data_IF_423112200446
#
_entry.id   IF_423112200446
#
_cell.length_a   1.000
_cell.length_b   1.000
_cell.length_c   1.000
_cell.angle_alpha   90.00
_cell.angle_beta   90.00
_cell.angle_gamma   90.00
#
_symmetry.space_group_name_H-M   'P 1'
#
loop_
_entity.id
_entity.type
_entity.pdbx_description
1 polymer ?
#
# COMPACT_ATOMS: atom_id res chain seq x y z
N UNK A 1 78.16 10.45 -10.30
CA UNK A 1 78.29 12.20 -9.69
C UNK A 1 76.59 12.83 -8.89
N UNK A 2 77.34 12.80 -7.22
CA UNK A 2 75.79 12.94 -6.48
C UNK A 2 76.15 14.49 -6.34
N UNK A 3 75.29 15.52 -7.24
CA UNK A 3 75.36 17.02 -7.19
C UNK A 3 73.90 17.73 -6.82
N UNK A 4 73.21 17.04 -6.74
CA UNK A 4 71.69 17.46 -6.87
C UNK A 4 70.93 17.88 -5.52
N UNK A 5 71.31 17.65 -4.29
CA UNK A 5 70.59 16.94 -3.05
C UNK A 5 70.90 18.69 -1.98
N UNK A 6 71.49 19.18 -2.52
CA UNK A 6 71.66 20.49 -1.55
C UNK A 6 70.95 21.64 -1.53
N UNK A 7 70.40 22.12 -0.32
CA UNK A 7 69.45 23.12 -0.23
C UNK A 7 69.61 24.17 -1.21
N UNK A 8 70.93 24.81 -1.28
CA UNK A 8 71.34 25.87 -2.12
C UNK A 8 71.65 25.95 -3.37
N UNK A 9 71.09 24.96 -4.35
CA UNK A 9 70.97 25.12 -5.30
C UNK A 9 69.65 25.61 -6.08
N UNK A 10 68.50 25.71 -5.35
CA UNK A 10 67.74 26.35 -5.59
C UNK A 10 66.69 27.52 -4.80
N UNK A 11 67.10 28.68 -5.34
CA UNK A 11 67.09 30.24 -4.66
C UNK A 11 65.24 30.02 -4.10
N UNK A 12 64.97 28.86 -3.56
CA UNK A 12 63.60 28.93 -2.64
C UNK A 12 63.41 30.05 -1.65
N UNK A 13 62.20 31.06 -1.85
CA UNK A 13 62.17 32.12 -0.49
C UNK A 13 61.27 31.06 0.88
N UNK A 14 62.43 31.65 1.79
CA UNK A 14 61.87 31.19 3.10
C UNK A 14 60.10 31.44 2.76
N UNK A 15 59.14 30.78 2.99
CA UNK A 15 58.15 31.18 3.45
C UNK A 15 57.55 30.42 4.66
N UNK A 16 57.22 31.43 5.18
CA UNK A 16 56.88 31.37 6.75
C UNK A 16 55.92 30.94 7.03
N UNK A 17 55.04 29.65 6.45
CA UNK A 17 53.95 29.24 6.87
C UNK A 17 53.32 29.05 8.38
N UNK A 18 52.88 29.94 8.91
CA UNK A 18 52.34 30.46 10.20
C UNK A 18 51.12 28.95 10.18
N UNK A 19 50.67 28.21 10.82
CA UNK A 19 49.85 27.23 10.77
C UNK A 19 48.71 27.77 11.69
N UNK A 20 47.79 28.38 10.09
CA UNK A 20 46.70 28.49 10.68
C UNK A 20 45.40 27.70 11.06
N UNK A 21 45.45 27.55 12.35
CA UNK A 21 44.23 26.81 13.28
C UNK A 21 43.64 26.17 12.43
N UNK A 22 42.78 24.84 12.04
CA UNK A 22 41.99 24.59 11.15
C UNK A 22 40.55 25.61 11.94
N UNK A 23 39.55 25.73 10.92
CA UNK A 23 38.59 26.66 11.89
C UNK A 23 37.31 25.19 11.82
N UNK A 24 37.31 24.82 13.05
CA UNK A 24 36.29 24.06 13.84
C UNK A 24 35.22 24.39 12.70
N UNK A 25 34.97 23.11 12.13
CA UNK A 25 33.32 23.44 11.80
C UNK A 25 32.51 23.39 12.76
N UNK A 26 31.75 24.71 13.17
CA UNK A 26 30.83 24.69 14.40
C UNK A 26 29.56 24.05 14.07
N UNK A 27 29.82 22.42 13.76
CA UNK A 27 28.50 21.82 13.53
C UNK A 27 27.76 21.64 14.68
N UNK A 28 26.39 22.11 15.00
CA UNK A 28 25.40 22.44 15.98
C UNK A 28 24.69 20.70 15.74
N UNK A 29 24.89 19.98 17.51
CA UNK A 29 24.34 18.45 17.45
C UNK A 29 22.99 18.77 17.77
N UNK A 30 22.18 18.13 18.17
CA UNK A 30 20.78 18.25 18.84
C UNK A 30 20.69 16.43 19.16
N UNK A 31 20.81 16.58 20.63
CA UNK A 31 20.21 15.88 21.45
C UNK A 31 18.82 15.26 21.35
N UNK A 32 19.01 13.81 21.63
CA UNK A 32 17.57 13.21 21.78
C UNK A 32 17.02 13.19 23.07
N UNK A 33 15.83 13.53 23.17
CA UNK A 33 14.97 13.84 24.78
C UNK A 33 14.26 12.30 25.37
N UNK A 34 13.90 11.70 24.23
CA UNK A 34 13.70 10.10 24.54
C UNK A 34 14.55 9.62 26.13
N UNK A 35 14.01 9.02 26.72
CA UNK A 35 14.59 8.57 27.89
C UNK A 35 16.00 7.61 27.60
N UNK A 36 17.05 7.86 28.02
CA UNK A 36 18.22 6.85 28.37
C UNK A 36 18.71 6.73 26.91
N UNK A 37 18.39 7.65 25.62
CA UNK A 37 18.95 7.76 24.42
C UNK A 37 20.25 8.58 24.42
N UNK A 38 21.56 7.92 24.06
CA UNK A 38 22.38 8.95 23.56
C UNK A 38 22.80 9.83 22.94
N UNK A 39 21.80 9.32 21.64
CA UNK A 39 22.21 9.68 20.35
C UNK A 39 22.39 11.42 20.13
N UNK A 40 22.94 11.95 19.25
CA UNK A 40 22.65 13.29 18.80
C UNK A 40 22.41 13.65 17.48
N UNK A 41 21.51 14.02 16.92
CA UNK A 41 21.56 14.31 15.02
C UNK A 41 22.47 15.59 15.30
N UNK A 42 22.86 15.75 13.84
CA UNK A 42 23.25 17.17 13.03
C UNK A 42 22.15 17.99 12.80
N UNK A 43 20.93 17.63 12.76
CA UNK A 43 19.61 18.39 12.49
C UNK A 43 18.62 18.17 13.41
N UNK A 44 17.91 19.20 13.84
CA UNK A 44 16.94 19.35 14.42
C UNK A 44 15.31 18.76 14.17
N UNK A 45 15.27 17.58 14.89
CA UNK A 45 14.07 17.02 14.72
C UNK A 45 12.94 16.85 15.85
N UNK A 46 12.06 18.19 15.52
CA UNK A 46 11.14 18.88 16.54
C UNK A 46 10.00 18.06 16.56
N UNK A 47 9.58 17.46 17.40
CA UNK A 47 7.91 16.93 17.41
C UNK A 47 7.01 18.21 17.15
N UNK A 48 6.20 17.57 16.53
CA UNK A 48 4.82 18.89 16.23
C UNK A 48 4.04 19.11 17.37
N UNK A 49 4.16 18.16 18.35
CA UNK A 49 3.19 17.96 19.45
C UNK A 49 3.56 18.12 21.05
N UNK A 50 5.04 17.65 21.15
CA UNK A 50 5.33 18.22 22.16
C UNK A 50 6.39 19.17 22.58
N UNK A 51 6.96 19.61 21.21
CA UNK A 51 7.94 20.55 20.62
C UNK A 51 9.09 19.85 21.84
N UNK A 52 9.76 18.81 21.80
CA UNK A 52 10.92 18.32 22.14
C UNK A 52 11.28 17.83 20.88
N UNK A 53 12.90 17.80 21.06
CA UNK A 53 13.81 17.16 19.78
C UNK A 53 14.39 15.66 20.15
N UNK A 54 14.37 14.76 19.33
CA UNK A 54 14.36 13.39 19.02
C UNK A 54 15.11 12.93 17.99
N UNK A 55 16.11 12.29 17.94
CA UNK A 55 16.93 11.23 16.94
C UNK A 55 16.06 10.91 15.77
N UNK A 56 16.60 10.49 14.43
CA UNK A 56 15.49 9.85 13.91
C UNK A 56 15.13 8.52 14.15
N UNK A 57 15.96 8.04 14.90
CA UNK A 57 15.26 6.16 15.61
C UNK A 57 13.97 6.71 16.77
N UNK A 58 13.62 7.84 17.09
CA UNK A 58 12.62 8.34 17.76
C UNK A 58 11.75 9.30 17.54
N UNK A 59 12.07 9.82 16.29
CA UNK A 59 11.12 10.89 15.31
C UNK A 59 10.19 10.65 15.49
N UNK A 60 8.76 9.56 15.51
CA UNK A 60 7.54 9.18 15.58
C UNK A 60 6.94 9.61 17.21
N UNK A 61 5.72 10.05 17.34
CA UNK A 61 5.53 9.81 18.65
C UNK A 61 5.31 8.75 19.62
N UNK A 62 4.81 7.40 18.32
CA UNK A 62 4.67 6.48 19.72
C UNK A 62 6.26 5.87 19.58
N UNK A 63 7.35 6.15 19.13
CA UNK A 63 8.72 5.53 19.39
C UNK A 63 9.28 6.42 20.46
N UNK A 64 8.90 8.28 20.63
CA UNK A 64 9.55 8.33 22.05
C UNK A 64 8.69 8.58 23.15
N UNK A 65 7.12 8.00 23.19
CA UNK A 65 6.33 7.96 23.66
C UNK A 65 6.15 9.87 23.93
N UNK A 66 5.08 10.16 23.13
CA UNK A 66 5.16 11.03 23.24
C UNK A 66 4.20 11.55 24.16
N UNK A 67 3.71 11.98 24.78
CA UNK A 67 2.99 13.37 26.03
C UNK A 67 1.65 13.39 25.70
N UNK A 68 1.77 13.87 24.54
CA UNK A 68 0.49 14.37 23.47
C UNK A 68 0.23 13.30 22.61
N UNK A 69 0.48 12.34 22.62
CA UNK A 69 -0.10 10.86 21.86
C UNK A 69 -1.53 10.58 22.41
N UNK A 70 -2.49 10.67 21.71
CA UNK A 70 -3.61 10.12 21.92
C UNK A 70 -4.01 8.62 22.03
N UNK A 71 -3.42 7.70 22.83
CA UNK A 71 -3.63 6.48 22.98
C UNK A 71 -5.18 5.75 22.11
N UNK A 72 -4.79 4.99 21.32
CA UNK A 72 -5.99 4.46 20.84
C UNK A 72 -7.03 4.12 21.86
N UNK A 73 -8.22 4.64 22.00
CA UNK A 73 -9.27 4.14 22.96
C UNK A 73 -9.06 2.01 21.95
N UNK A 74 -9.18 1.33 23.68
CA UNK A 74 -8.89 -0.09 23.69
C UNK A 74 -10.39 -0.08 22.91
N UNK A 75 -10.30 -0.56 21.24
CA UNK A 75 -11.87 -0.97 20.51
C UNK A 75 -12.31 -2.06 20.79
N UNK A 76 -11.55 -3.27 22.03
CA UNK A 76 -11.78 -4.81 21.90
C UNK A 76 -12.83 -5.38 23.05
N UNK A 77 -12.88 -3.70 24.12
CA UNK A 77 -13.58 -4.66 25.42
C UNK A 77 -14.49 -4.50 25.90
N UNK A 78 -15.04 -4.71 24.93
CA UNK A 78 -16.85 -4.54 24.42
C UNK A 78 -16.59 -6.31 23.27
N UNK A 79 -15.86 -6.44 22.88
CA UNK A 79 -15.05 -7.89 21.92
C UNK A 79 -14.58 -9.17 22.76
N UNK A 80 -14.17 -8.67 24.17
CA UNK A 80 -13.59 -9.51 24.96
C UNK A 80 -15.30 -10.47 25.65
N UNK A 81 -16.32 -9.49 25.67
CA UNK A 81 -17.35 -10.65 26.73
C UNK A 81 -18.42 -10.94 25.57
N UNK A 82 -18.32 -10.93 24.21
CA UNK A 82 -18.94 -11.55 23.36
C UNK A 82 -18.17 -12.56 22.85
N UNK A 83 -17.10 -12.46 22.38
CA UNK A 83 -16.14 -14.35 22.58
C UNK A 83 -16.40 -15.20 23.79
N UNK A 84 -16.32 -14.47 25.22
CA UNK A 84 -16.60 -15.29 26.42
C UNK A 84 -18.32 -16.21 26.17
N UNK A 85 -18.97 -15.18 25.80
CA UNK A 85 -20.57 -16.07 25.53
C UNK A 85 -20.52 -16.66 24.85
N UNK A 86 -19.96 -16.28 23.75
CA UNK A 86 -19.67 -17.61 22.58
C UNK A 86 -19.29 -18.74 22.63
N UNK A 87 -18.14 -18.90 23.17
CA UNK A 87 -17.69 -19.73 23.70
C UNK A 87 -18.46 -20.52 24.77
N UNK A 88 -18.89 -20.45 25.77
CA UNK A 88 -19.69 -20.87 26.89
C UNK A 88 -20.77 -21.24 26.48
N UNK A 89 -21.75 -20.67 25.25
CA UNK A 89 -22.91 -21.36 24.58
C UNK A 89 -22.35 -22.31 23.72
N UNK A 90 -21.87 -23.15 23.39
CA UNK A 90 -21.10 -24.12 22.46
C UNK A 90 -21.14 -25.44 23.40
N UNK A 91 -21.09 -25.33 24.75
CA UNK A 91 -21.39 -26.11 25.63
C UNK A 91 -22.37 -27.07 26.22
N UNK A 92 -23.45 -26.35 25.29
CA UNK A 92 -24.94 -27.18 25.47
C UNK A 92 -25.64 -27.14 24.03
N UNK A 93 -25.16 -28.61 23.38
CA UNK A 93 -26.14 -29.19 22.50
C UNK A 93 -27.92 -28.62 21.89
N UNK A 94 -28.05 -28.12 21.28
CA UNK A 94 -29.31 -27.64 20.73
C UNK A 94 -29.40 -26.99 19.67
N UNK A 95 -29.55 -27.57 18.09
CA UNK A 95 -30.46 -26.44 17.30
C UNK A 95 -29.88 -24.88 16.64
N UNK A 96 -29.42 -25.60 15.67
CA UNK A 96 -29.23 -24.36 14.75
C UNK A 96 -30.35 -23.58 14.11
N UNK A 97 -31.28 -23.36 14.94
CA UNK A 97 -32.35 -22.05 13.98
C UNK A 97 -30.74 -21.32 14.02
N UNK A 98 -30.89 -20.36 12.92
CA UNK A 98 -30.64 -19.75 12.56
C UNK A 98 -31.04 -18.42 13.02
N UNK A 99 -30.42 -17.48 13.47
CA UNK A 99 -30.91 -16.13 14.22
C UNK A 99 -30.74 -15.02 12.25
N UNK A 100 -31.97 -15.04 11.91
CA UNK A 100 -32.12 -14.21 10.91
C UNK A 100 -31.93 -12.72 11.87
N UNK A 101 -30.63 -12.25 11.63
CA UNK A 101 -30.41 -11.14 11.31
C UNK A 101 -31.37 -10.02 10.54
N UNK A 102 -31.71 -9.29 11.28
CA UNK A 102 -32.25 -7.94 10.35
C UNK A 102 -31.29 -7.46 9.48
N UNK A 103 -32.15 -7.72 7.77
CA UNK A 103 -31.44 -7.68 6.72
C UNK A 103 -30.67 -5.73 6.69
N UNK A 104 -30.21 -5.40 7.58
CA UNK A 104 -29.59 -3.86 7.33
C UNK A 104 -28.65 -4.06 6.17
N UNK A 105 -28.76 -3.56 4.88
CA UNK A 105 -28.06 -3.23 3.83
C UNK A 105 -26.28 -2.76 4.29
N UNK A 106 -26.29 -1.92 4.98
CA UNK A 106 -25.05 -1.67 5.69
C UNK A 106 -23.61 -2.92 6.44
N UNK A 107 -24.52 -3.65 7.15
CA UNK A 107 -24.26 -4.94 7.47
C UNK A 107 -23.86 -5.64 6.91
N UNK A 108 -24.74 -6.01 6.28
CA UNK A 108 -24.19 -6.78 4.93
C UNK A 108 -23.47 -6.82 3.91
N UNK A 109 -22.79 -5.41 3.61
CA UNK A 109 -21.88 -4.68 2.26
C UNK A 109 -20.78 -4.54 3.08
N UNK A 110 -20.39 -4.23 4.51
CA UNK A 110 -19.15 -4.49 5.31
C UNK A 110 -18.96 -6.00 5.65
N UNK A 111 -19.75 -6.79 5.98
CA UNK A 111 -19.43 -8.40 5.85
C UNK A 111 -18.86 -8.77 4.20
N UNK A 112 -19.34 -8.23 3.67
CA UNK A 112 -19.15 -8.55 2.02
C UNK A 112 -17.77 -8.17 1.84
N UNK A 113 -17.21 -6.70 1.98
CA UNK A 113 -15.92 -6.27 1.98
C UNK A 113 -15.13 -6.92 3.58
N UNK A 114 -15.31 -7.61 4.19
CA UNK A 114 -14.59 -8.27 5.24
C UNK A 114 -14.18 -9.59 4.48
N UNK A 115 -15.10 -10.29 3.89
CA UNK A 115 -14.99 -11.87 3.22
C UNK A 115 -13.85 -11.22 2.22
N UNK A 116 -14.17 -10.49 1.34
CA UNK A 116 -13.25 -10.04 0.08
C UNK A 116 -11.93 -10.25 0.72
N UNK A 117 -11.80 -9.07 1.32
CA UNK A 117 -10.27 -8.57 2.13
C UNK A 117 -9.97 -10.23 2.63
N UNK A 118 -10.39 -10.74 3.47
CA UNK A 118 -9.92 -12.07 3.74
C UNK A 118 -9.11 -12.89 2.64
N UNK A 119 -10.03 -13.16 1.64
CA UNK A 119 -9.46 -14.09 0.59
C UNK A 119 -9.02 -13.49 -0.43
N UNK A 120 -8.83 -11.99 -0.09
CA UNK A 120 -8.28 -11.46 -1.51
C UNK A 120 -6.73 -11.50 -1.83
N UNK A 121 -5.86 -11.92 -2.72
CA UNK A 121 -4.90 -12.31 -3.06
C UNK A 121 -4.71 -11.10 -3.57
N UNK A 122 -2.91 -10.50 -3.70
CA UNK A 122 -2.25 -9.27 -4.17
C UNK A 122 -0.66 -9.22 -3.52
N UNK A 123 -0.26 -7.58 -4.14
CA UNK A 123 1.07 -7.59 -3.61
C UNK A 123 1.49 -7.42 -1.95
N UNK A 124 1.64 -8.74 -0.84
CA UNK A 124 1.74 -8.44 0.36
C UNK A 124 2.73 -7.11 0.58
N UNK A 125 3.50 -6.58 0.16
CA UNK A 125 4.56 -5.41 0.11
C UNK A 125 3.87 -3.80 0.27
N UNK A 126 2.42 -3.69 -0.54
CA UNK A 126 1.58 -2.49 -0.51
C UNK A 126 1.16 -2.03 0.79
N UNK A 127 1.38 -0.96 1.56
CA UNK A 127 0.87 -0.72 2.58
C UNK A 127 -1.04 -0.67 2.30
N UNK A 128 -1.63 -1.07 3.62
CA UNK A 128 -3.14 -1.31 3.71
C UNK A 128 -4.13 0.37 3.35
N UNK A 129 -3.35 1.04 3.22
CA UNK A 129 -4.12 2.81 2.89
C UNK A 129 -3.83 2.63 1.10
N UNK A 130 -3.35 2.18 0.18
CA UNK A 130 -3.33 2.01 -0.64
C UNK A 130 -3.69 1.00 -1.31
N UNK A 131 -4.13 0.04 -0.82
CA UNK A 131 -4.73 -1.15 -1.07
C UNK A 131 -6.57 -0.97 -1.82
N UNK A 132 -6.75 -1.14 -3.14
CA UNK A 132 -8.45 -1.25 -3.21
C UNK A 132 -8.36 -2.29 -3.74
N UNK A 133 -9.51 -3.16 -2.98
CA UNK A 133 -10.10 -4.49 -3.31
C UNK A 133 -11.06 -4.63 -4.04
N UNK A 134 -11.11 -5.80 -5.26
CA UNK A 134 -12.09 -6.15 -6.10
C UNK A 134 -12.05 -7.70 -6.41
N UNK A 135 -13.80 -7.84 -6.52
CA UNK A 135 -13.40 -9.17 -7.11
C UNK A 135 -13.19 -9.22 -8.40
N UNK A 136 -12.47 -10.02 -8.71
CA UNK A 136 -12.42 -10.42 -10.18
C UNK A 136 -12.62 -11.15 -10.89
N UNK A 137 -14.03 -11.26 -11.68
CA UNK A 137 -14.37 -12.35 -12.97
C UNK A 137 -13.49 -12.41 -13.80
N UNK A 138 -13.24 -14.11 -14.11
CA UNK A 138 -12.02 -14.22 -14.82
C UNK A 138 -13.12 -15.06 -16.32
N UNK A 139 -12.25 -14.84 -17.44
CA UNK A 139 -12.61 -15.68 -18.45
C UNK A 139 -13.42 -16.43 -18.64
N UNK A 140 -14.27 -16.87 -19.60
CA UNK A 140 -15.19 -18.07 -19.75
C UNK A 140 -14.42 -18.92 -20.14
N UNK A 141 -14.65 -19.98 -19.05
CA UNK A 141 -13.69 -21.40 -19.57
C UNK A 141 -12.41 -21.49 -18.43
N UNK A 142 -12.24 -20.89 -17.61
CA UNK A 142 -11.37 -20.35 -16.19
C UNK A 142 -11.70 -21.16 -15.64
N UNK A 143 -10.62 -22.22 -14.81
CA UNK A 143 -11.29 -23.03 -13.95
C UNK A 143 -11.97 -22.73 -12.75
N UNK A 144 -11.63 -21.14 -12.15
CA UNK A 144 -12.72 -20.45 -11.05
C UNK A 144 -13.04 -19.34 -12.02
N UNK A 145 -14.49 -19.54 -11.39
CA UNK A 145 -15.61 -17.84 -12.07
C UNK A 145 -14.94 -16.85 -11.63
N UNK A 146 -14.01 -16.64 -10.33
CA UNK A 146 -13.96 -15.41 -10.19
C UNK A 146 -12.82 -15.23 -9.04
N UNK A 147 -12.03 -14.45 -9.08
CA UNK A 147 -11.32 -14.11 -7.41
C UNK A 147 -10.91 -12.84 -6.94
N UNK A 148 -10.97 -13.05 -5.41
CA UNK A 148 -10.81 -11.88 -5.04
C UNK A 148 -9.37 -11.06 -4.41
N UNK A 149 -9.14 -10.22 -5.42
CA UNK A 149 -7.81 -9.47 -5.52
C UNK A 149 -7.49 -8.43 -4.92
N UNK A 150 -6.22 -7.88 -4.45
CA UNK A 150 -6.36 -6.15 -4.42
C UNK A 150 -5.01 -5.61 -5.34
N UNK A 151 -5.50 -4.40 -5.36
CA UNK A 151 -3.90 -3.61 -6.24
C UNK A 151 -3.96 -2.60 -5.27
N UNK A 152 -2.71 -1.71 -5.65
CA UNK A 152 -2.40 -0.38 -5.69
C UNK A 152 -3.45 0.86 -6.56
N UNK A 153 -3.68 1.59 -5.68
CA UNK A 153 -4.76 2.66 -6.25
C UNK A 153 -3.95 3.39 -6.95
N UNK A 154 -2.59 3.70 -7.39
CA UNK A 154 -1.82 4.36 -8.40
C UNK A 154 -1.20 3.39 -9.56
N UNK A 155 -1.64 2.30 -9.66
CA UNK A 155 -1.16 1.18 -10.72
C UNK A 155 -2.45 2.01 -11.98
N UNK A 156 -1.52 1.79 -13.12
CA UNK A 156 -2.11 1.62 -14.26
C UNK A 156 -2.92 0.23 -14.53
N UNK A 157 -4.01 1.03 -14.98
CA UNK A 157 -4.57 0.02 -15.28
C UNK A 157 -4.12 -1.60 -16.63
N UNK A 158 -3.20 -1.29 -16.96
CA UNK A 158 -2.48 -2.02 -17.95
C UNK A 158 -1.38 -2.84 -17.17
N UNK A 159 -1.32 -2.24 -15.64
CA UNK A 159 -0.47 -2.97 -14.70
C UNK A 159 -1.42 -3.70 -13.78
N UNK A 160 -2.37 -3.52 -13.21
CA UNK A 160 -3.48 -4.08 -12.88
C UNK A 160 -3.96 -5.75 -13.68
N UNK A 161 -4.03 -5.48 -15.02
CA UNK A 161 -4.38 -6.38 -15.91
C UNK A 161 -3.04 -7.55 -15.84
N UNK A 162 -2.15 -6.84 -15.83
CA UNK A 162 -0.66 -7.67 -16.14
C UNK A 162 -0.53 -8.90 -14.62
N UNK A 163 -0.88 -7.47 -13.39
CA UNK A 163 -0.75 -8.20 -12.46
C UNK A 163 -2.07 -9.40 -11.84
N UNK A 164 -3.17 -9.03 -12.38
CA UNK A 164 -4.35 -9.74 -12.36
C UNK A 164 -4.09 -11.34 -13.15
N UNK A 165 -3.61 -11.10 -14.32
CA UNK A 165 -3.42 -12.41 -15.21
C UNK A 165 -2.60 -13.23 -14.44
N UNK A 166 -1.33 -12.22 -13.90
CA UNK A 166 -0.32 -13.52 -13.03
C UNK A 166 -1.27 -14.32 -11.75
N UNK A 167 -1.93 -13.38 -11.25
CA UNK A 167 -2.01 -14.22 -9.93
C UNK A 167 -3.59 -15.07 -9.94
N UNK A 168 -3.83 -15.12 -11.49
CA UNK A 168 -5.49 -15.92 -12.27
C UNK A 168 -4.63 -17.13 -13.23
N UNK A 169 -2.77 -16.73 -13.06
CA UNK A 169 -2.67 -18.21 -14.33
C UNK A 169 -3.42 -17.84 -15.27
N UNK A 170 -3.29 -16.66 -15.89
CA UNK A 170 -3.55 -16.35 -17.48
C UNK A 170 -2.83 -15.70 -18.43
N UNK A 171 -2.71 -16.42 -19.47
CA UNK A 171 -1.86 -15.28 -20.91
C UNK A 171 -2.27 -14.31 -20.95
N UNK A 172 -1.10 -13.47 -20.29
CA UNK A 172 -1.38 -11.94 -21.16
C UNK A 172 -0.26 -11.49 -22.58
N UNK A 173 -0.36 -11.64 -23.35
CA UNK A 173 0.25 -11.52 -24.85
C UNK A 173 -0.05 -9.79 -24.95
N UNK A 174 -0.45 -8.83 -24.21
CA UNK A 174 -0.98 -7.69 -25.00
C UNK A 174 0.15 -6.76 -25.67
N UNK A 175 1.49 -7.57 -25.38
CA UNK A 175 2.77 -6.73 -25.90
C UNK A 175 2.96 -7.13 -27.70
N UNK A 176 2.19 -8.42 -27.96
CA UNK A 176 2.06 -9.09 -29.29
C UNK A 176 1.18 -8.33 -30.35
N UNK A 177 1.05 -8.23 -31.51
CA UNK A 177 -0.30 -8.69 -32.32
C UNK A 177 -1.08 -9.47 -32.25
N UNK A 178 -1.82 -9.78 -31.61
CA UNK A 178 -2.61 -10.99 -31.07
C UNK A 178 -4.14 -10.58 -31.57
N UNK A 179 -4.78 -11.49 -31.91
CA UNK A 179 -6.46 -10.84 -32.15
C UNK A 179 -7.02 -10.49 -30.80
N UNK A 180 -6.94 -11.13 -30.00
CA UNK A 180 -7.36 -10.21 -28.68
C UNK A 180 -6.41 -10.18 -27.62
N UNK A 181 -6.76 -9.23 -27.20
CA UNK A 181 -5.80 -8.98 -25.77
C UNK A 181 -7.00 -8.96 -24.21
N UNK A 182 -6.25 -8.78 -23.34
CA UNK A 182 -6.78 -9.24 -22.14
C UNK A 182 -7.20 -7.86 -21.12
N UNK A 183 -8.19 -7.78 -21.16
CA UNK A 183 -8.70 -6.11 -20.54
C UNK A 183 -9.58 -6.49 -19.35
N UNK A 184 -9.29 -5.29 -18.86
CA UNK A 184 -10.51 -4.78 -17.56
C UNK A 184 -11.57 -3.94 -17.83
N UNK A 185 -12.91 -4.66 -17.47
CA UNK A 185 -13.89 -3.97 -17.78
C UNK A 185 -14.62 -3.62 -16.43
N UNK A 186 -15.03 -2.77 -16.58
CA UNK A 186 -16.29 -1.93 -15.75
C UNK A 186 -17.45 -2.98 -16.10
N UNK A 187 -18.19 -3.17 -15.05
CA UNK A 187 -19.26 -3.97 -14.73
C UNK A 187 -20.90 -2.97 -15.22
N UNK A 188 -21.03 -1.76 -14.64
CA UNK A 188 -22.27 -1.15 -14.75
C UNK A 188 -22.28 -0.41 -16.33
N UNK A 189 -20.83 0.26 -17.19
CA UNK A 189 -20.44 0.29 -18.53
C UNK A 189 -20.49 -0.06 -19.04
N UNK A 190 -20.33 -1.81 -19.32
CA UNK A 190 -19.52 -2.66 -19.95
C UNK A 190 -18.15 -2.36 -20.40
N UNK A 191 -17.91 -1.15 -20.03
CA UNK A 191 -16.63 -0.64 -20.97
C UNK A 191 -15.09 -1.11 -20.24
N UNK A 192 -14.31 -1.75 -21.37
CA UNK A 192 -13.30 -1.78 -21.51
C UNK A 192 -12.24 -0.41 -21.36
N UNK A 193 -11.89 -0.74 -19.74
CA UNK A 193 -10.60 0.35 -19.26
C UNK A 193 -9.32 0.72 -20.31
N UNK A 194 -9.01 1.79 -20.21
CA UNK A 194 -8.17 2.03 -20.90
C UNK A 194 -6.88 1.56 -19.68
N UNK A 195 -5.96 1.06 -21.01
CA UNK A 195 -4.07 0.55 -19.92
C UNK A 195 -3.73 1.70 -19.35
N UNK A 196 -3.72 2.92 -20.15
CA UNK A 196 -2.83 3.84 -19.72
C UNK A 196 -3.30 5.10 -18.90
N UNK A 197 -4.67 4.60 -18.36
CA UNK A 197 -5.47 5.45 -17.14
C UNK A 197 -5.02 4.39 -15.42
N UNK A 198 -5.19 5.23 -14.59
CA UNK A 198 -5.08 4.82 -13.09
C UNK A 198 -6.37 4.66 -12.56
N UNK A 199 -6.38 3.73 -11.57
CA UNK A 199 -7.26 2.74 -11.12
C UNK A 199 -8.34 4.13 -9.96
N UNK A 200 -6.86 5.06 -9.68
CA UNK A 200 -6.98 6.31 -8.78
C UNK A 200 -8.33 7.31 -9.77
N UNK A 201 -7.69 7.40 -11.21
CA UNK A 201 -8.78 7.87 -12.07
C UNK A 201 -10.10 7.71 -12.13
N UNK A 202 -10.21 6.48 -11.87
CA UNK A 202 -11.62 5.63 -12.20
C UNK A 202 -12.28 5.54 -11.11
N UNK A 203 -12.00 5.29 -9.63
CA UNK A 203 -12.30 5.41 -8.59
C UNK A 203 -13.12 7.00 -8.24
N UNK A 204 -12.35 8.13 -8.91
CA UNK A 204 -12.68 9.80 -8.59
C UNK A 204 -13.71 9.68 -9.90
N UNK A 205 -13.82 8.89 -10.85
CA UNK A 205 -15.18 9.46 -11.58
C UNK A 205 -16.21 10.33 -11.15
N UNK A 206 -16.87 11.37 -11.89
CA UNK A 206 -18.15 11.53 -11.54
C UNK A 206 -19.07 10.03 -11.95
N UNK A 207 -19.35 9.97 -12.98
CA UNK A 207 -19.98 9.41 -13.49
C UNK A 207 -19.43 7.37 -13.69
N UNK A 208 -20.23 6.78 -12.96
CA UNK A 208 -20.24 5.35 -12.92
C UNK A 208 -18.66 4.97 -12.13
N UNK A 209 -18.54 5.67 -10.85
CA UNK A 209 -16.84 5.42 -10.84
C UNK A 209 -16.72 3.74 -10.61
N UNK A 210 -15.53 3.38 -10.01
CA UNK A 210 -15.34 1.87 -9.53
C UNK A 210 -14.93 2.43 -8.01
N UNK A 211 -15.43 1.11 -7.18
CA UNK A 211 -15.38 1.23 -5.46
C UNK A 211 -14.96 0.39 -5.04
N UNK A 212 -13.94 0.67 -4.22
CA UNK A 212 -13.63 -0.27 -2.96
C UNK A 212 -14.28 -1.22 -2.44
N UNK A 213 -14.21 -2.83 -2.67
CA UNK A 213 -14.96 -3.94 -2.50
C UNK A 213 -16.25 -4.17 -3.88
N UNK A 214 -15.77 -3.23 -5.06
CA UNK A 214 -16.97 -3.75 -5.97
C UNK A 214 -16.16 -4.88 -6.79
N UNK A 215 -16.81 -5.26 -8.31
CA UNK A 215 -16.80 -6.44 -9.08
C UNK A 215 -15.95 -5.55 -11.07
N UNK A 216 -14.87 -6.10 -11.44
CA UNK A 216 -14.42 -6.23 -12.19
C UNK A 216 -14.51 -7.17 -13.24
N UNK A 217 -14.59 -7.16 -14.35
CA UNK A 217 -14.40 -8.10 -15.51
C UNK A 217 -12.72 -8.01 -16.00
N UNK A 218 -11.89 -9.48 -15.97
CA UNK A 218 -11.10 -9.86 -16.99
C UNK A 218 -11.17 -10.54 -17.89
N UNK A 219 -11.43 -10.10 -19.19
CA UNK A 219 -11.89 -10.34 -20.67
C UNK A 219 -10.99 -10.48 -21.74
N UNK A 220 -10.80 -11.73 -22.53
CA UNK A 220 -9.94 -11.22 -23.60
C UNK A 220 -11.03 -10.70 -24.94
N UNK A 221 -11.20 -9.14 -25.42
CA UNK A 221 -11.77 -8.71 -26.41
C UNK A 221 -11.01 -8.19 -27.73
N UNK A 222 -11.26 -8.39 -28.70
CA UNK A 222 -10.55 -8.31 -30.42
C UNK A 222 -10.47 -6.67 -29.64
N UNK A 223 -9.26 -6.31 -30.90
CA UNK A 223 -8.92 -4.95 -30.44
C UNK A 223 -9.76 -3.19 -30.65
N UNK A 224 -10.64 -3.92 -31.70
CA UNK A 224 -11.84 -2.92 -31.86
C UNK A 224 -12.78 -3.17 -30.78
N UNK A 225 -12.76 -4.03 -30.12
CA UNK A 225 -14.00 -3.77 -29.05
C UNK A 225 -13.72 -3.58 -27.02
N UNK A 226 -14.24 -2.11 -27.65
CA UNK A 226 -14.07 -1.31 -26.26
C UNK A 226 -15.15 -1.99 -25.27
N UNK A 227 -16.24 -2.54 -25.46
CA UNK A 227 -17.02 -2.66 -24.61
C UNK A 227 -17.15 -4.30 -24.48
N UNK A 228 -17.36 -4.54 -23.38
CA UNK A 228 -17.68 -6.40 -23.12
C UNK A 228 -19.35 -6.50 -23.01
N UNK A 229 -20.05 -7.27 -24.22
CA UNK A 229 -21.29 -7.82 -24.28
C UNK A 229 -21.78 -8.92 -23.26
N UNK A 230 -22.87 -8.38 -22.76
CA UNK A 230 -23.09 -9.57 -22.12
C UNK A 230 -22.70 -9.76 -20.46
N UNK A 231 -22.67 -8.57 -19.65
CA UNK A 231 -21.90 -8.66 -18.50
C UNK A 231 -22.35 -9.66 -17.63
N UNK A 232 -24.10 -9.57 -17.84
CA UNK A 232 -24.71 -10.12 -16.75
C UNK A 232 -24.39 -11.77 -16.71
N UNK A 233 -23.90 -12.50 -17.68
CA UNK A 233 -23.52 -13.46 -17.82
C UNK A 233 -22.64 -13.99 -16.71
N UNK A 234 -21.55 -13.27 -15.85
CA UNK A 234 -20.38 -13.21 -15.22
C UNK A 234 -20.58 -13.34 -13.21
N UNK A 235 -21.90 -12.79 -13.66
CA UNK A 235 -22.13 -12.58 -12.14
C UNK A 235 -23.42 -13.38 -11.68
N UNK A 236 -23.70 -14.16 -12.68
CA UNK A 236 -24.73 -15.70 -12.51
C UNK A 236 -23.67 -17.02 -11.74
#
# INVERSE_FOLDING_TARGET
>A
SLEHRSKDSHGCPEVNIIKERPKTDEHKSYSCSFKDCPEVELVAVICPYCEKNFCLRHRHQSDHGCEKLELPKPRMAATQKLVKDIIDSKTGGAVNKGRKGAKTSGTAAKVALMKLKMHADGDKSLPQTERIYFQVYLPKGSKEKSKAMFFCLRWSIGKVVDFAASLASLRNENNKLTAKKLRLCHIPSGEALPLDHTLEAWINKEDHPLYNGGNVILEYLNDEEQFLKNVDSYLE
#
